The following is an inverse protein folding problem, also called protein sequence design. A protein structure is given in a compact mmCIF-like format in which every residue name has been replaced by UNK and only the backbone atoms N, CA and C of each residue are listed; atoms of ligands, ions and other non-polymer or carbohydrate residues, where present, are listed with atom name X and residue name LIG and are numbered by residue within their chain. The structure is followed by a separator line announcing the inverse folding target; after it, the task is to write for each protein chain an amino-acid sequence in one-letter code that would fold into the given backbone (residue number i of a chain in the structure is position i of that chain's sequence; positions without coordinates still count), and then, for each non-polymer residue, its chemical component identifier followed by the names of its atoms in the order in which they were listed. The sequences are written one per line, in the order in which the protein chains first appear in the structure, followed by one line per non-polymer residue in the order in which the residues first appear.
data_IF_814367140066
#
_entry.id   IF_814367140066
#
_cell.length_a   1.000
_cell.length_b   1.000
_cell.length_c   1.000
_cell.angle_alpha   90.00
_cell.angle_beta   90.00
_cell.angle_gamma   90.00
#
_symmetry.space_group_name_H-M   'P 1'
#
loop_
_entity.id
_entity.type
_entity.pdbx_description
1 polymer ?
#
# COMPACT_ATOMS: atom_id res chain seq x y z
N UNK A 1 37.53 12.24 7.03
CA UNK A 1 36.96 12.07 5.87
C UNK A 1 36.06 10.67 5.92
N UNK A 2 34.98 10.14 5.86
CA UNK A 2 34.62 9.15 5.52
C UNK A 2 34.17 8.69 3.98
N UNK A 3 34.58 7.57 4.08
CA UNK A 3 34.68 7.40 2.61
C UNK A 3 33.18 6.76 2.40
N UNK A 4 32.17 7.63 1.38
CA UNK A 4 31.45 6.16 0.37
C UNK A 4 29.65 5.81 1.48
N UNK A 5 29.32 6.64 1.53
CA UNK A 5 27.37 6.04 1.91
C UNK A 5 27.68 5.15 1.69
N UNK A 6 27.11 3.77 2.56
CA UNK A 6 26.42 2.40 1.57
C UNK A 6 25.18 2.69 1.52
N UNK A 7 24.38 3.99 1.53
CA UNK A 7 22.92 4.18 1.08
C UNK A 7 22.99 4.94 -0.31
N UNK A 8 23.87 5.64 -0.69
CA UNK A 8 23.65 6.26 -2.40
C UNK A 8 23.75 5.37 -3.11
N UNK A 9 22.74 5.26 -4.26
CA UNK A 9 23.42 4.34 -5.10
C UNK A 9 23.26 5.26 -6.24
N UNK A 10 23.97 4.84 -7.35
CA UNK A 10 24.14 5.89 -8.65
C UNK A 10 22.91 5.55 -9.70
N UNK A 11 22.34 6.61 -9.76
CA UNK A 11 21.31 7.00 -10.82
C UNK A 11 20.04 7.30 -9.83
N UNK A 12 19.99 6.91 -8.90
CA UNK A 12 18.90 7.61 -7.95
C UNK A 12 18.93 8.09 -7.05
N UNK A 13 17.63 9.29 -6.62
CA UNK A 13 17.75 9.83 -5.46
C UNK A 13 16.53 9.24 -4.48
N UNK A 14 17.33 9.37 -3.11
CA UNK A 14 17.01 8.30 -1.88
C UNK A 14 16.22 9.59 -1.20
N UNK A 15 15.33 9.10 -0.20
CA UNK A 15 14.27 9.18 0.83
C UNK A 15 14.39 8.48 1.90
N UNK A 16 14.82 8.77 2.89
CA UNK A 16 15.47 7.89 4.34
C UNK A 16 14.45 8.76 5.64
N UNK A 17 14.62 7.87 6.50
CA UNK A 17 14.68 8.78 8.01
C UNK A 17 16.24 8.21 8.44
N UNK A 18 17.48 7.96 7.59
CA UNK A 18 18.80 7.70 7.95
C UNK A 18 19.19 8.60 8.35
N UNK A 19 19.25 8.96 10.22
CA UNK A 19 20.08 9.94 10.53
C UNK A 19 21.34 9.50 10.46
N UNK A 20 22.63 10.07 10.37
CA UNK A 20 23.89 9.65 10.44
C UNK A 20 24.19 9.47 12.06
N UNK A 21 24.44 8.53 12.23
CA UNK A 21 25.44 7.75 13.07
C UNK A 21 24.65 7.25 14.61
N UNK A 22 24.42 5.94 14.45
CA UNK A 22 23.84 5.63 15.31
C UNK A 22 22.39 5.30 15.40
N UNK A 23 21.61 5.20 14.07
CA UNK A 23 20.48 4.71 14.00
C UNK A 23 20.40 3.23 13.27
N UNK A 24 20.25 2.04 13.96
CA UNK A 24 20.58 0.43 13.72
C UNK A 24 19.65 0.02 12.58
N UNK A 25 17.91 1.20 12.42
CA UNK A 25 16.69 0.79 11.68
C UNK A 25 16.49 1.69 10.93
N UNK A 26 16.13 1.40 10.28
CA UNK A 26 15.51 2.58 9.26
C UNK A 26 14.94 2.22 8.15
N UNK A 27 14.06 2.95 7.74
CA UNK A 27 13.48 3.01 6.25
C UNK A 27 13.75 3.76 4.88
N UNK A 28 13.67 3.20 3.63
CA UNK A 28 14.28 4.38 2.49
C UNK A 28 13.40 4.00 1.49
N UNK A 29 12.97 4.56 0.60
CA UNK A 29 12.57 4.75 -0.77
C UNK A 29 13.57 5.50 -2.06
N UNK A 30 13.91 4.44 -3.25
CA UNK A 30 15.07 4.80 -3.52
C UNK A 30 14.20 5.39 -5.22
N UNK A 31 13.98 6.60 -5.75
CA UNK A 31 13.42 6.71 -6.80
C UNK A 31 14.50 7.19 -7.74
N UNK A 32 14.37 6.58 -9.34
CA UNK A 32 15.37 6.87 -10.29
C UNK A 32 15.37 8.03 -10.82
N UNK A 33 16.22 8.89 -10.98
CA UNK A 33 16.81 10.31 -11.32
C UNK A 33 15.79 10.78 -12.53
N UNK A 34 15.12 10.37 -13.49
CA UNK A 34 14.05 10.00 -14.42
C UNK A 34 13.00 10.56 -13.83
N UNK A 35 12.29 10.49 -12.57
CA UNK A 35 11.15 10.37 -12.08
C UNK A 35 11.40 11.97 -10.89
N UNK A 36 10.42 12.39 -10.95
CA UNK A 36 10.57 13.95 -10.07
C UNK A 36 9.74 13.37 -8.58
N UNK A 37 10.24 13.21 -8.09
CA UNK A 37 9.52 12.90 -6.40
C UNK A 37 10.16 13.64 -5.26
N UNK A 38 8.66 14.24 -4.21
CA UNK A 38 9.35 14.76 -3.07
C UNK A 38 8.95 14.25 -1.89
N UNK A 39 9.26 14.32 -0.63
CA UNK A 39 8.64 13.55 0.48
C UNK A 39 7.34 14.25 0.57
N UNK A 40 6.54 13.44 0.92
CA UNK A 40 5.08 14.06 1.65
C UNK A 40 5.26 14.80 2.92
N UNK A 41 4.35 15.55 3.28
CA UNK A 41 4.61 16.63 4.49
C UNK A 41 4.05 15.16 5.88
N UNK A 42 4.62 15.61 6.71
CA UNK A 42 4.74 14.39 7.83
C UNK A 42 5.89 13.35 7.91
N UNK A 43 6.62 13.20 6.79
CA UNK A 43 7.50 12.38 6.70
C UNK A 43 8.92 12.96 6.45
N UNK A 44 10.01 12.38 6.86
CA UNK A 44 9.89 10.89 7.39
C UNK A 44 9.22 10.69 8.55
N UNK A 45 8.53 9.93 9.30
CA UNK A 45 7.97 9.67 10.51
C UNK A 45 8.88 8.39 11.42
N UNK A 46 9.34 8.86 12.61
CA UNK A 46 9.91 7.60 13.17
C UNK A 46 9.13 7.83 14.80
N UNK A 47 8.63 6.88 15.32
CA UNK A 47 8.34 6.39 16.66
C UNK A 47 9.22 5.85 17.05
N UNK A 48 10.19 6.88 17.85
CA UNK A 48 11.30 5.54 19.00
C UNK A 48 11.21 5.01 19.80
N UNK A 49 9.89 5.29 20.47
CA UNK A 49 9.23 4.23 21.46
C UNK A 49 8.22 2.74 21.11
N UNK A 50 7.41 2.95 19.80
CA UNK A 50 7.06 2.02 19.71
C UNK A 50 7.71 1.25 18.58
N UNK A 51 8.80 1.62 17.55
CA UNK A 51 9.62 0.92 16.99
C UNK A 51 9.01 0.92 15.86
N UNK A 52 8.15 2.20 15.28
CA UNK A 52 7.29 2.28 14.00
C UNK A 52 8.05 3.30 13.09
N UNK A 53 8.64 3.23 11.79
CA UNK A 53 9.33 4.20 11.09
C UNK A 53 8.55 3.92 9.75
N UNK A 54 8.86 5.44 8.82
CA UNK A 54 8.12 5.51 7.73
C UNK A 54 8.29 6.55 7.22
N UNK A 55 8.63 6.31 5.32
CA UNK A 55 9.20 7.17 4.75
C UNK A 55 7.93 7.10 3.60
N UNK A 56 7.42 8.37 2.93
CA UNK A 56 6.44 7.98 2.37
C UNK A 56 6.32 9.69 1.01
N UNK A 57 6.57 9.35 -0.19
CA UNK A 57 6.64 10.09 -1.52
C UNK A 57 5.87 9.90 -2.64
N UNK A 58 5.75 11.72 -3.01
CA UNK A 58 4.99 11.23 -3.92
C UNK A 58 5.78 11.75 -5.35
N UNK A 59 5.49 11.15 -6.39
CA UNK A 59 5.92 10.98 -7.56
C UNK A 59 5.09 11.21 -8.39
N UNK A 60 5.53 12.58 -9.40
CA UNK A 60 5.13 13.55 -10.35
C UNK A 60 4.92 12.57 -11.80
N UNK A 61 3.60 11.67 -11.99
CA UNK A 61 4.08 11.13 -12.94
C UNK A 61 3.10 11.95 -13.99
N UNK A 62 3.06 11.70 -15.79
CA UNK A 62 2.42 12.83 -16.62
C UNK A 62 1.29 13.38 -16.41
N UNK A 63 0.77 12.62 -16.40
CA UNK A 63 -1.40 12.52 -15.84
C UNK A 63 -1.36 12.40 -14.45
N UNK A 64 -1.07 12.09 -13.65
CA UNK A 64 -1.08 12.17 -12.29
C UNK A 64 0.03 11.44 -10.94
N UNK A 65 -0.29 12.03 -9.69
CA UNK A 65 0.91 11.41 -9.15
C UNK A 65 0.67 10.79 -8.37
N UNK A 66 1.45 9.40 -8.19
CA UNK A 66 2.40 8.02 -7.67
C UNK A 66 2.51 8.51 -5.78
N UNK A 67 1.61 7.94 -4.97
CA UNK A 67 2.39 7.77 -3.36
C UNK A 67 2.76 6.76 -3.36
N UNK A 68 4.02 6.85 -2.59
CA UNK A 68 4.55 5.08 -2.38
C UNK A 68 5.09 5.86 -0.86
N UNK A 69 4.40 4.86 0.14
CA UNK A 69 4.55 4.65 1.53
C UNK A 69 5.57 3.53 1.82
N UNK A 70 6.54 3.36 2.25
CA UNK A 70 7.21 2.42 3.29
C UNK A 70 6.86 2.83 4.28
N UNK A 71 6.11 1.81 5.53
CA UNK A 71 6.20 1.61 6.45
C UNK A 71 7.05 0.36 7.02
N UNK A 72 8.03 0.45 8.22
CA UNK A 72 8.89 -0.59 9.08
C UNK A 72 8.32 -0.69 10.28
N UNK A 73 7.74 -1.44 10.88
CA UNK A 73 7.47 -2.02 12.15
C UNK A 73 8.19 -3.34 12.96
N UNK A 74 9.07 -2.93 13.73
CA UNK A 74 9.87 -3.77 14.57
C UNK A 74 9.58 -4.79 14.96
N UNK A 75 9.67 -6.26 14.44
CA UNK A 75 9.18 -7.60 15.40
C UNK A 75 9.00 -7.20 16.89
N UNK A 76 9.84 -6.58 17.66
CA UNK A 76 10.14 -6.58 19.07
C UNK A 76 9.44 -4.88 19.70
N UNK A 77 8.35 -4.50 18.64
CA UNK A 77 7.99 -3.43 19.06
C UNK A 77 7.25 -3.86 20.61
N UNK A 78 7.41 -2.67 21.70
CA UNK A 78 7.53 -3.07 22.99
C UNK A 78 5.66 -3.17 23.09
N UNK A 79 4.63 -2.27 22.71
CA UNK A 79 3.40 -2.63 22.42
C UNK A 79 2.79 -2.98 21.38
N UNK A 80 2.11 -3.77 21.03
CA UNK A 80 1.71 -4.19 19.61
C UNK A 80 0.60 -3.74 19.20
N UNK A 81 -0.19 -3.35 20.66
CA UNK A 81 -1.38 -2.37 20.34
C UNK A 81 -1.26 -0.72 19.91
N UNK A 82 -0.39 -0.39 20.40
CA UNK A 82 -0.05 0.97 19.99
C UNK A 82 0.36 1.04 18.92
N UNK A 83 1.78 0.81 18.95
CA UNK A 83 2.32 0.03 17.36
C UNK A 83 1.51 -0.27 16.64
N UNK A 84 0.40 -1.17 16.26
CA UNK A 84 -0.45 -1.61 14.86
C UNK A 84 -1.34 -0.21 14.83
N UNK A 85 -1.59 0.72 16.13
CA UNK A 85 -2.24 1.72 16.67
C UNK A 85 -1.60 2.63 15.22
N UNK A 86 -0.41 3.30 15.50
CA UNK A 86 0.16 3.49 14.84
C UNK A 86 0.34 3.85 13.12
N UNK A 87 0.66 2.47 12.86
CA UNK A 87 0.42 1.95 11.58
C UNK A 87 -0.64 2.02 10.79
N UNK A 88 -1.64 2.12 11.83
CA UNK A 88 -2.98 2.31 10.82
C UNK A 88 -3.16 3.63 10.75
N UNK A 89 -2.87 4.63 11.63
CA UNK A 89 -2.79 6.18 11.43
C UNK A 89 -1.74 6.56 10.21
N UNK A 90 -0.62 5.42 10.15
CA UNK A 90 0.19 6.38 9.21
C UNK A 90 -0.49 5.69 7.62
N UNK A 91 -1.19 4.53 7.71
CA UNK A 91 -1.83 3.89 6.67
C UNK A 91 -2.67 5.06 6.16
N UNK A 92 -3.58 5.97 7.25
CA UNK A 92 -4.73 6.64 6.78
C UNK A 92 -4.36 7.69 6.20
N UNK A 93 -2.74 8.44 6.86
CA UNK A 93 -2.32 9.72 6.18
C UNK A 93 -1.75 9.24 5.00
N UNK A 94 -1.41 8.40 4.73
CA UNK A 94 -0.57 8.05 3.26
C UNK A 94 -1.54 7.54 1.99
N UNK A 95 -3.05 7.23 2.42
CA UNK A 95 -3.88 6.79 1.82
C UNK A 95 -4.79 7.92 1.61
N UNK A 96 -5.40 9.05 2.59
CA UNK A 96 -5.86 9.75 2.33
C UNK A 96 -5.11 11.21 1.93
N UNK A 97 -3.79 11.59 1.87
CA UNK A 97 -3.52 12.44 1.21
C UNK A 97 -3.38 12.93 -0.38
N UNK A 98 -4.32 12.09 -0.97
CA UNK A 98 -4.48 12.43 -2.52
C UNK A 98 -5.62 11.49 -3.22
N UNK A 99 -6.66 12.17 -4.05
CA UNK A 99 -7.32 11.21 -5.02
C UNK A 99 -6.56 10.47 -5.91
N UNK A 100 -5.16 9.78 -5.63
CA UNK A 100 -4.18 9.26 -6.94
C UNK A 100 -4.12 7.91 -6.22
N UNK A 101 -3.49 7.49 -7.56
CA UNK A 101 -2.89 6.23 -6.94
C UNK A 101 -1.66 5.84 -5.82
N UNK A 102 -1.94 4.95 -4.96
CA UNK A 102 -1.57 4.67 -3.61
C UNK A 102 -0.71 3.51 -3.96
N UNK A 103 0.35 3.37 -3.31
CA UNK A 103 0.95 2.29 -2.61
C UNK A 103 1.77 2.15 -1.49
N UNK A 104 1.45 1.38 -0.33
CA UNK A 104 1.67 1.18 1.05
C UNK A 104 2.47 0.35 0.67
N UNK A 105 4.06 -0.04 1.41
CA UNK A 105 4.68 -1.63 1.14
C UNK A 105 5.61 -1.26 2.62
N UNK A 106 6.37 -2.52 2.70
CA UNK A 106 6.73 -2.54 3.66
C UNK A 106 7.01 -3.64 4.56
N UNK A 107 7.67 -4.07 5.87
CA UNK A 107 7.60 -5.04 6.63
C UNK A 107 6.54 -4.78 7.96
N UNK A 108 5.52 -5.46 7.97
CA UNK A 108 4.69 -4.82 8.69
C UNK A 108 4.59 -5.96 10.42
N UNK A 109 5.50 -6.72 10.32
CA UNK A 109 5.68 -7.55 11.26
C UNK A 109 4.51 -7.75 11.98
N UNK A 110 3.29 -8.27 11.38
CA UNK A 110 2.02 -8.62 11.91
C UNK A 110 1.62 -10.10 11.80
N UNK A 111 2.76 -11.15 12.74
CA UNK A 111 2.65 -12.36 12.02
C UNK A 111 1.35 -13.27 12.58
N UNK A 112 0.49 -12.37 13.31
CA UNK A 112 -0.54 -13.02 14.06
C UNK A 112 -2.10 -12.98 13.06
N UNK A 113 -1.81 -12.15 11.82
CA UNK A 113 -2.80 -12.05 10.59
C UNK A 113 -2.34 -12.85 9.68
N UNK A 114 -3.05 -13.80 9.42
CA UNK A 114 -3.11 -14.41 7.79
C UNK A 114 -3.36 -13.86 6.71
N UNK A 115 -2.61 -13.14 5.94
CA UNK A 115 -2.67 -12.59 5.16
C UNK A 115 -2.98 -13.50 3.40
N UNK A 116 -3.68 -13.28 3.55
CA UNK A 116 -4.72 -13.96 2.18
C UNK A 116 -5.34 -12.56 1.31
N UNK A 117 -5.67 -12.84 0.09
CA UNK A 117 -6.04 -11.79 -0.65
C UNK A 117 -7.15 -10.93 -0.43
N UNK A 118 -6.77 -9.88 -0.71
CA UNK A 118 -7.49 -8.49 -0.28
C UNK A 118 -7.60 -7.71 0.49
N UNK A 119 -7.73 -8.59 2.51
CA UNK A 119 -7.95 -7.56 3.56
C UNK A 119 -7.67 -8.36 4.73
N UNK A 120 -6.68 -9.72 4.58
CA UNK A 120 -6.21 -10.29 5.92
C UNK A 120 -6.74 -10.62 7.01
N UNK A 121 -6.85 -11.90 7.47
CA UNK A 121 -7.65 -12.42 8.39
C UNK A 121 -7.13 -12.62 10.13
N UNK A 122 -7.64 -12.47 11.26
CA UNK A 122 -7.03 -12.44 12.32
C UNK A 122 -8.02 -12.82 13.24
N UNK A 123 -7.97 -13.41 14.66
CA UNK A 123 -8.22 -13.81 15.58
C UNK A 123 -9.27 -12.55 16.33
N UNK A 124 -10.20 -12.30 16.33
CA UNK A 124 -11.08 -11.30 17.59
C UNK A 124 -10.19 -10.67 18.69
N UNK A 125 -10.12 -9.19 18.84
CA UNK A 125 -9.35 -8.54 19.85
C UNK A 125 -8.18 -8.73 18.99
N UNK A 126 -7.46 -9.04 18.13
CA UNK A 126 -5.93 -8.90 18.15
C UNK A 126 -5.42 -7.40 17.39
N UNK A 127 -4.28 -7.36 17.83
CA UNK A 127 -3.97 -5.89 17.59
C UNK A 127 -4.01 -5.13 16.48
N UNK A 128 -3.17 -6.14 15.37
CA UNK A 128 -3.73 -6.07 13.99
C UNK A 128 -5.09 -5.59 13.35
N UNK A 129 -6.37 -5.55 14.15
CA UNK A 129 -7.38 -5.49 13.63
C UNK A 129 -7.62 -3.57 13.29
N UNK A 130 -7.12 -3.09 13.85
CA UNK A 130 -6.99 -1.57 13.92
C UNK A 130 -6.35 -1.25 12.28
N UNK A 131 -5.41 -2.08 12.34
CA UNK A 131 -4.54 -1.75 10.27
C UNK A 131 -6.04 -2.19 9.47
N UNK A 132 -6.37 -3.55 9.91
CA UNK A 132 -7.22 -4.72 8.68
C UNK A 132 -8.42 -3.74 8.43
N UNK A 133 -8.67 -3.11 9.36
CA UNK A 133 -9.93 -2.04 9.84
C UNK A 133 -9.67 -0.99 8.71
N UNK A 134 -8.73 -0.04 8.80
CA UNK A 134 -8.18 0.87 8.10
C UNK A 134 -8.30 0.48 6.79
N UNK A 135 -7.76 -0.34 6.46
CA UNK A 135 -7.26 -1.07 5.18
C UNK A 135 -8.44 -1.28 4.68
N UNK A 136 -9.63 -1.83 4.80
CA UNK A 136 -10.65 -1.86 4.54
C UNK A 136 -11.55 -0.27 4.04
N UNK A 137 -11.38 0.40 5.22
CA UNK A 137 -12.35 1.90 5.23
C UNK A 137 -11.88 2.71 3.98
N UNK A 138 -10.30 2.18 3.79
CA UNK A 138 -9.59 2.80 2.44
C UNK A 138 -9.99 2.21 1.35
N UNK A 139 -10.79 1.37 1.19
CA UNK A 139 -10.98 0.54 0.11
C UNK A 139 -9.33 -0.04 -0.28
N UNK A 140 -8.40 -0.60 0.49
CA UNK A 140 -6.90 -0.80 -0.43
C UNK A 140 -7.03 -2.31 -0.33
N UNK A 141 -6.52 -2.80 -1.61
CA UNK A 141 -6.23 -4.04 -1.67
C UNK A 141 -5.23 -4.37 -1.43
N UNK A 142 -4.74 -5.50 -0.68
CA UNK A 142 -3.42 -6.59 -0.17
C UNK A 142 -2.82 -7.33 -1.47
N UNK A 143 -1.96 -6.92 -1.93
CA UNK A 143 -1.23 -7.92 -2.90
C UNK A 143 -0.44 -9.07 -2.88
N UNK A 144 -0.02 -9.37 -1.54
CA UNK A 144 1.18 -10.36 -1.85
C UNK A 144 0.23 -11.40 -1.41
N UNK A 145 0.69 -12.58 -1.74
CA UNK A 145 -0.09 -13.71 -1.67
C UNK A 145 0.55 -14.79 -1.13
N UNK A 146 1.81 -14.70 -1.39
CA UNK A 146 2.88 -15.65 -1.00
C UNK A 146 4.11 -15.64 0.14
N UNK A 147 4.78 -16.14 0.70
CA UNK A 147 5.29 -15.87 2.15
C UNK A 147 7.08 -15.08 1.48
N UNK A 148 7.12 -14.24 2.34
CA UNK A 148 8.16 -13.09 1.93
C UNK A 148 9.52 -13.19 2.34
N UNK A 149 9.39 -14.15 3.82
CA UNK A 149 10.39 -14.16 4.80
C UNK A 149 10.29 -15.79 5.16
N UNK A 150 11.43 -16.12 4.64
CA UNK A 150 12.17 -17.52 4.66
C UNK A 150 13.42 -17.90 6.10
N UNK A 151 13.22 -18.17 6.82
CA UNK A 151 14.37 -18.81 8.34
C UNK A 151 14.31 -19.84 8.54
N UNK A 152 15.53 -20.61 8.93
CA UNK A 152 16.01 -22.35 9.22
C UNK A 152 15.53 -22.15 10.57
N UNK A 153 14.01 -22.91 10.62
CA UNK A 153 13.88 -24.09 11.35
C UNK A 153 12.40 -23.12 11.80
N UNK A 154 11.90 -21.89 11.12
CA UNK A 154 10.59 -21.14 11.22
C UNK A 154 9.85 -21.54 10.15
N UNK A 155 8.50 -21.01 10.33
CA UNK A 155 7.32 -21.45 8.75
C UNK A 155 7.44 -20.40 8.41
N UNK A 156 7.72 -20.38 7.10
CA UNK A 156 8.10 -19.34 5.95
C UNK A 156 6.68 -17.76 6.76
N UNK A 157 6.82 -16.92 6.61
CA UNK A 157 5.64 -15.91 6.98
C UNK A 157 5.79 -14.52 5.87
N UNK A 158 4.35 -14.35 5.48
CA UNK A 158 4.30 -13.01 4.42
C UNK A 158 4.01 -11.62 5.93
N UNK A 159 4.88 -11.15 5.71
CA UNK A 159 5.23 -9.85 6.49
C UNK A 159 5.57 -8.63 5.70
N UNK A 160 5.97 -8.92 4.70
CA UNK A 160 6.15 -7.77 3.68
C UNK A 160 4.94 -7.57 2.77
N UNK A 161 4.09 -6.40 2.87
CA UNK A 161 3.03 -6.34 2.55
C UNK A 161 2.92 -5.75 1.42
N UNK A 162 2.14 -4.93 0.24
CA UNK A 162 1.58 -4.25 -0.13
C UNK A 162 0.12 -3.81 -0.61
N UNK A 163 0.06 -2.59 -0.34
CA UNK A 163 -1.23 -2.50 -0.21
C UNK A 163 -2.03 -1.06 -1.41
N UNK A 164 -2.56 -1.18 -2.23
CA UNK A 164 -3.31 -0.46 -3.42
C UNK A 164 -4.69 -0.04 -3.01
N UNK A 165 -5.03 1.35 -3.69
CA UNK A 165 -6.57 1.68 -3.75
C UNK A 165 -6.85 1.30 -5.55
N UNK A 166 -6.15 0.76 -6.54
CA UNK A 166 -6.09 0.68 -7.73
C UNK A 166 -5.29 -0.38 -8.08
N UNK A 167 -6.02 -1.92 -7.88
CA UNK A 167 -6.09 -2.81 -8.40
C UNK A 167 -5.80 -3.46 -9.62
N UNK A 168 -6.54 -1.92 -10.27
CA UNK A 168 -6.40 -2.39 -12.08
C UNK A 168 -4.88 -2.14 -12.56
N UNK A 169 -4.33 -1.23 -12.08
CA UNK A 169 -3.26 -0.79 -12.22
C UNK A 169 -1.82 -1.69 -12.10
N UNK A 170 -2.28 -2.46 -11.40
CA UNK A 170 -1.20 -3.96 -11.21
C UNK A 170 -0.92 -5.09 -12.34
N UNK A 171 -0.02 -4.80 -13.02
CA UNK A 171 0.24 -5.43 -14.27
C UNK A 171 1.06 -7.05 -13.77
N UNK A 172 2.08 -7.41 -12.74
CA UNK A 172 2.55 -8.49 -12.64
C UNK A 172 3.26 -8.44 -10.86
N UNK A 173 3.18 -9.21 -10.10
CA UNK A 173 3.69 -9.57 -9.08
C UNK A 173 5.48 -10.53 -8.82
N UNK A 174 6.15 -10.48 -9.05
CA UNK A 174 7.13 -11.53 -8.96
C UNK A 174 7.71 -11.54 -7.48
N UNK A 175 8.04 -12.73 -6.61
CA UNK A 175 8.86 -12.88 -5.56
C UNK A 175 10.54 -13.63 -6.33
N UNK A 176 10.98 -12.84 -5.74
CA UNK A 176 12.49 -12.81 -6.04
C UNK A 176 13.36 -13.41 -4.91
N UNK A 177 14.41 -14.59 -4.85
CA UNK A 177 15.35 -15.00 -4.00
C UNK A 177 15.53 -13.69 -2.98
N UNK A 178 16.06 -13.73 -1.71
CA UNK A 178 16.88 -12.96 -1.22
C UNK A 178 18.34 -12.59 -1.48
N UNK A 179 18.77 -11.18 -1.11
CA UNK A 179 19.97 -10.94 -1.61
C UNK A 179 20.99 -11.42 -0.12
N UNK A 180 22.12 -11.85 -0.53
CA UNK A 180 23.20 -11.71 0.64
C UNK A 180 22.57 -13.22 1.44
N UNK A 181 22.59 -12.51 2.91
CA UNK A 181 21.97 -13.23 3.82
C UNK A 181 20.26 -12.54 4.82
N UNK A 182 20.15 -11.77 3.75
CA UNK A 182 18.39 -11.82 3.96
C UNK A 182 17.49 -13.15 4.30
N UNK A 183 16.78 -13.04 5.04
CA UNK A 183 15.70 -13.86 4.84
C UNK A 183 14.64 -13.43 4.79
N UNK A 184 14.44 -12.38 4.26
CA UNK A 184 13.37 -11.85 3.61
C UNK A 184 14.11 -11.85 1.74
N UNK A 185 13.11 -12.56 1.10
CA UNK A 185 12.72 -12.53 -0.32
C UNK A 185 12.35 -10.64 -0.92
N UNK A 186 12.85 -10.90 -2.25
CA UNK A 186 12.39 -9.47 -2.73
C UNK A 186 10.63 -9.64 -3.37
N UNK A 187 10.22 -8.50 -3.12
CA UNK A 187 8.72 -8.41 -3.89
C UNK A 187 9.03 -7.43 -4.88
N UNK A 188 8.91 -7.51 -6.44
CA UNK A 188 8.71 -6.89 -7.42
C UNK A 188 7.41 -6.68 -8.22
N UNK A 189 7.05 -5.68 -8.08
CA UNK A 189 5.53 -5.46 -8.72
C UNK A 189 5.85 -4.44 -9.71
N UNK A 190 4.97 -4.37 -10.86
CA UNK A 190 4.76 -3.54 -12.35
C UNK A 190 3.69 -3.02 -12.16
N UNK A 191 3.25 -1.72 -12.23
CA UNK A 191 2.03 -1.36 -12.35
C UNK A 191 2.25 -0.26 -13.58
N UNK A 192 0.85 -0.18 -14.36
CA UNK A 192 0.48 0.35 -15.55
C UNK A 192 0.40 1.68 -14.55
N UNK A 193 0.93 2.85 -15.06
CA UNK A 193 1.04 4.28 -15.19
C UNK A 193 0.56 5.19 -16.16
N UNK A 194 -0.51 5.77 -16.07
CA UNK A 194 -1.19 6.05 -17.59
C UNK A 194 0.01 7.15 -17.64
N UNK A 195 0.10 6.75 -19.55
CA UNK A 195 0.91 7.78 -20.08
C UNK A 195 0.18 8.13 -21.68
N UNK A 196 -0.42 9.22 -21.63
CA UNK A 196 -0.21 9.81 -23.05
C UNK A 196 0.43 9.75 -24.68
N UNK A 197 -0.07 9.12 -25.63
CA UNK A 197 0.13 9.37 -26.54
C UNK A 197 -0.79 10.52 -26.76
N UNK A 198 -0.11 11.87 -26.89
CA UNK A 198 -0.76 13.14 -27.24
C UNK A 198 -1.86 13.56 -27.47
N UNK A 199 -2.56 12.72 -28.22
CA UNK A 199 -4.52 12.84 -28.37
C UNK A 199 -5.47 11.86 -27.71
N UNK A 200 -6.26 11.87 -27.04
CA UNK A 200 -7.47 11.21 -26.01
C UNK A 200 -8.69 12.41 -25.97
N UNK A 201 -9.38 12.63 -27.38
CA UNK A 201 -10.12 13.39 -27.92
C UNK A 201 -11.61 13.53 -26.32
N UNK A 202 -12.31 14.65 -25.87
CA UNK A 202 -13.15 14.74 -24.97
C UNK A 202 -13.98 13.81 -24.62
N UNK A 203 -13.92 13.89 -23.55
CA UNK A 203 -15.26 13.13 -21.95
C UNK A 203 -17.13 13.24 -22.70
N UNK A 204 -17.25 12.46 -22.66
CA UNK A 204 -19.00 12.12 -23.08
C UNK A 204 -19.34 12.61 -21.61
N UNK A 205 -20.18 13.45 -21.54
CA UNK A 205 -20.77 14.30 -20.42
C UNK A 205 -22.80 13.26 -20.48
N UNK A 206 -22.58 12.81 -19.35
CA UNK A 206 -23.90 11.94 -19.52
C UNK A 206 -24.85 12.85 -18.56
N UNK A 207 -26.22 12.40 -19.48
CA UNK A 207 -27.28 13.45 -18.97
C UNK A 207 -27.82 12.62 -18.25
N UNK A 208 -27.73 13.00 -16.88
CA UNK A 208 -28.41 12.41 -15.54
C UNK A 208 -30.14 13.05 -15.46
N UNK A 209 -30.45 13.50 -16.13
CA UNK A 209 -32.28 14.19 -15.95
C UNK A 209 -32.62 13.16 -17.52
N UNK A 210 -31.73 12.69 -18.62
CA UNK A 210 -32.39 12.22 -19.26
C UNK A 210 -32.86 10.56 -18.51
N UNK A 211 -31.37 10.29 -17.69
CA UNK A 211 -31.94 8.65 -17.06
C UNK A 211 -32.89 9.08 -15.92
N UNK A 212 -33.08 9.67 -15.35
CA UNK A 212 -33.75 9.49 -14.47
C UNK A 212 -35.65 9.76 -14.80
N UNK A 213 -35.52 10.97 -16.34
CA UNK A 213 -36.87 10.72 -17.22
C UNK A 213 -36.98 9.17 -17.24
N UNK A 214 -35.99 8.23 -18.06
CA UNK A 214 -35.88 7.37 -18.29
C UNK A 214 -36.50 6.39 -17.30
N UNK A 215 -35.93 6.35 -16.44
CA UNK A 215 -36.23 4.96 -15.11
C UNK A 215 -37.13 5.58 -14.52
N UNK A 216 -38.44 6.72 -14.90
CA UNK A 216 -39.96 6.96 -14.34
C UNK A 216 -41.00 6.79 -15.00
N UNK A 217 -40.21 6.19 -16.52
CA UNK A 217 -41.17 5.52 -17.09
C UNK A 217 -41.46 4.34 -16.95
N UNK A 218 -40.38 3.61 -16.11
CA UNK A 218 -40.65 2.13 -16.06
C UNK A 218 -41.56 1.56 -14.98
N UNK A 219 -42.54 0.95 -15.07
CA UNK A 219 -43.43 0.10 -14.41
C UNK A 219 -42.60 -0.49 -13.62
N UNK A 220 -42.03 -0.13 -12.85
CA UNK A 220 -41.06 -0.78 -11.63
C UNK A 220 -42.09 -2.36 -11.03
N UNK A 221 -43.29 -2.04 -10.72
CA UNK A 221 -44.25 -2.59 -9.86
C UNK A 221 -44.40 -4.03 -10.78
N UNK A 222 -44.70 -3.82 -12.26
CA UNK A 222 -45.03 -5.17 -12.91
C UNK A 222 -43.68 -5.70 -12.83
N UNK A 223 -42.41 -5.27 -12.95
CA UNK A 223 -41.37 -5.90 -13.45
C UNK A 223 -40.60 -6.87 -11.61
N UNK A 224 -40.98 -6.17 -11.01
CA UNK A 224 -40.62 -6.91 -9.72
C UNK A 224 -41.84 -8.07 -9.03
N UNK A 225 -43.08 -7.62 -9.57
CA UNK A 225 -44.21 -8.79 -9.66
C UNK A 225 -44.03 -10.26 -10.51
N UNK A 226 -43.67 -10.30 -11.64
CA UNK A 226 -42.63 -11.33 -12.26
C UNK A 226 -41.47 -12.23 -11.71
N UNK A 227 -41.14 -11.84 -10.25
CA UNK A 227 -40.09 -12.45 -9.62
C UNK A 227 -40.40 -12.78 -8.06
N UNK A 228 -41.48 -12.99 -7.61
CA UNK A 228 -42.01 -13.49 -6.99
C UNK A 228 -41.18 -15.25 -6.20
N UNK A 229 -39.86 -14.97 -5.30
CA UNK A 229 -39.56 -15.93 -5.02
C UNK A 229 -40.54 -16.90 -3.64
N UNK A 230 -41.19 -17.81 -4.84
CA UNK A 230 -42.09 -18.45 -4.14
C UNK A 230 -42.40 -19.60 -5.31
N UNK A 231 -41.76 -20.66 -5.69
CA UNK A 231 -42.28 -21.47 -6.12
C UNK A 231 -40.58 -22.86 -6.02
N UNK A 232 -41.26 -23.81 -5.28
CA UNK A 232 -40.23 -24.79 -4.46
C UNK A 232 -39.05 -24.29 -4.22
#
# INVERSE_FOLDING_TARGET
MLEGSHIAVDGYEVFSNFCSKGCRRGTAIYVKNNFKAKILSLFPYVDVYLWVECVAVQCQLPEETLIVGNIYQSPFAPNANDSHQVVADLVNKIASSSSNSVFITGDFNMPDVIWVDDYGLTTPNNPAQTTLISVANLALTQLIDQPTRYRDGQNPTTLDLVFTNNLDTVISIKYLPAIGSSDHNYVMFSVLVSTRPSNLTKRSYTDYDKIREHLSEIDWQSLIVSHNVDDS
#
